data_IF_058316840418
#
_entry.id   IF_058316840418
#
_cell.length_a   1.000
_cell.length_b   1.000
_cell.length_c   1.000
_cell.angle_alpha   90.00
_cell.angle_beta   90.00
_cell.angle_gamma   90.00
#
_symmetry.space_group_name_H-M   'P 1'
#
loop_
_entity.id
_entity.type
_entity.pdbx_description
1 polymer ?
#
# COMPACT_ATOMS: atom_id res chain seq x y z
N UNK A 1 -20.98 55.66 -10.11
CA UNK A 1 -21.20 54.36 -8.57
C UNK A 1 -21.83 53.74 -9.13
N UNK A 2 -22.23 53.59 -9.93
CA UNK A 2 -22.84 52.36 -10.58
C UNK A 2 -21.88 51.37 -10.99
N UNK A 3 -20.96 51.95 -11.76
CA UNK A 3 -19.89 51.17 -12.56
C UNK A 3 -19.13 50.97 -11.41
N UNK A 4 -18.84 51.52 -10.20
CA UNK A 4 -18.03 51.24 -9.25
C UNK A 4 -18.19 49.87 -8.53
N UNK A 5 -19.87 49.77 -8.02
CA UNK A 5 -20.38 48.62 -7.84
C UNK A 5 -19.83 47.16 -8.77
N UNK A 6 -19.92 47.54 -10.05
CA UNK A 6 -20.06 46.98 -10.77
C UNK A 6 -18.88 46.14 -10.65
N UNK A 7 -18.21 46.62 -10.44
CA UNK A 7 -16.37 46.53 -10.37
C UNK A 7 -16.07 45.66 -9.49
N UNK A 8 -16.52 46.18 -8.38
CA UNK A 8 -16.24 45.24 -7.08
C UNK A 8 -17.48 44.25 -7.22
N UNK A 9 -18.37 44.36 -7.70
CA UNK A 9 -18.86 42.55 -7.62
C UNK A 9 -18.29 41.70 -8.51
N UNK A 10 -17.74 42.15 -10.02
CA UNK A 10 -16.77 41.81 -10.53
C UNK A 10 -15.70 41.00 -9.90
N UNK A 11 -14.91 41.54 -9.13
CA UNK A 11 -13.73 41.49 -8.65
C UNK A 11 -14.30 40.27 -7.35
N UNK A 12 -15.33 40.49 -6.40
CA UNK A 12 -15.27 39.62 -5.60
C UNK A 12 -16.11 37.85 -6.68
N UNK A 13 -16.16 38.37 -7.92
CA UNK A 13 -16.97 37.06 -8.10
C UNK A 13 -15.98 36.04 -8.99
N UNK A 14 -14.65 36.93 -8.96
CA UNK A 14 -13.19 36.40 -9.11
C UNK A 14 -12.23 35.73 -8.52
N UNK A 15 -12.48 36.31 -7.05
CA UNK A 15 -11.74 35.95 -5.91
C UNK A 15 -12.86 34.51 -5.65
N UNK A 16 -14.16 34.59 -5.46
CA UNK A 16 -15.00 33.22 -5.12
C UNK A 16 -14.17 32.05 -6.53
N UNK A 17 -14.26 32.26 -7.97
CA UNK A 17 -13.77 31.42 -8.61
C UNK A 17 -12.19 30.91 -8.19
N UNK A 18 -11.45 31.84 -7.76
CA UNK A 18 -9.94 31.47 -7.33
C UNK A 18 -10.16 30.58 -6.02
N UNK A 19 -10.89 31.10 -4.89
CA UNK A 19 -11.19 30.06 -4.06
C UNK A 19 -12.14 28.46 -4.12
N UNK A 20 -12.65 28.65 -5.45
CA UNK A 20 -12.96 27.56 -5.64
C UNK A 20 -11.89 26.85 -6.43
N UNK A 21 -10.71 27.29 -6.96
CA UNK A 21 -10.05 26.75 -8.21
C UNK A 21 -8.66 25.80 -6.81
N UNK A 22 -8.93 27.20 -5.91
CA UNK A 22 -7.95 26.29 -4.75
C UNK A 22 -8.84 25.15 -3.92
N UNK A 23 -9.36 24.90 -4.02
CA UNK A 23 -10.40 23.86 -3.33
C UNK A 23 -10.32 23.12 -3.99
N UNK A 24 -10.49 22.80 -5.09
CA UNK A 24 -10.46 21.70 -6.15
C UNK A 24 -8.85 20.91 -5.84
N UNK A 25 -8.08 22.00 -6.66
CA UNK A 25 -6.87 21.47 -6.19
C UNK A 25 -6.73 20.96 -5.05
N UNK A 26 -6.87 20.99 -4.14
CA UNK A 26 -6.62 20.88 -2.71
C UNK A 26 -7.29 19.22 -2.23
N UNK A 27 -8.68 19.27 -3.04
CA UNK A 27 -9.11 18.06 -3.07
C UNK A 27 -8.71 16.64 -4.02
N UNK A 28 -8.33 17.48 -4.77
CA UNK A 28 -7.16 16.15 -5.93
C UNK A 28 -5.77 15.91 -5.37
N UNK A 29 -4.87 16.54 -4.67
CA UNK A 29 -4.01 16.42 -3.45
C UNK A 29 -4.17 15.70 -2.58
N UNK A 30 -5.55 15.32 -2.06
CA UNK A 30 -5.86 14.76 -0.99
C UNK A 30 -6.02 13.17 -1.35
N UNK A 31 -6.98 13.27 -2.84
CA UNK A 31 -6.96 12.35 -3.00
C UNK A 31 -5.87 11.45 -3.69
N UNK A 32 -4.97 12.36 -4.39
CA UNK A 32 -3.42 11.66 -4.71
C UNK A 32 -3.00 11.07 -3.26
N UNK A 33 -3.12 11.62 -2.18
CA UNK A 33 -2.32 11.33 -0.96
C UNK A 33 -2.64 9.89 -0.91
N UNK A 34 -4.38 9.63 -0.45
CA UNK A 34 -5.44 8.74 -0.84
C UNK A 34 -4.59 7.23 -1.17
N UNK A 35 -4.72 7.89 -2.69
CA UNK A 35 -4.22 7.12 -3.40
C UNK A 35 -2.91 6.48 -2.84
N UNK A 36 -1.54 7.45 -2.96
CA UNK A 36 -0.91 6.45 -2.47
C UNK A 36 -0.30 5.66 -1.43
N UNK A 37 -1.35 6.33 -0.08
CA UNK A 37 -1.58 4.91 0.92
C UNK A 37 -2.12 4.06 0.84
N UNK A 38 -2.94 3.78 0.04
CA UNK A 38 -3.36 2.75 -0.12
C UNK A 38 -2.24 1.84 -1.53
N UNK A 39 -1.74 2.06 -2.16
CA UNK A 39 -0.84 1.89 -2.61
C UNK A 39 0.59 0.74 -1.40
N UNK A 40 0.70 1.85 -0.67
CA UNK A 40 1.14 1.82 0.67
C UNK A 40 0.99 0.41 1.07
N UNK A 41 -0.45 0.03 1.60
CA UNK A 41 -0.67 -0.41 2.60
C UNK A 41 -0.36 -1.84 1.35
N UNK A 42 -0.97 -1.78 0.19
CA UNK A 42 -0.62 -3.12 -0.92
C UNK A 42 0.87 -3.96 -0.81
N UNK A 43 1.55 -2.44 -0.59
CA UNK A 43 2.76 -3.32 -0.83
C UNK A 43 2.76 -4.11 0.29
N UNK A 44 3.08 -3.09 1.81
CA UNK A 44 2.93 -3.74 3.10
C UNK A 44 2.22 -5.23 3.31
N UNK A 45 1.10 -5.44 2.50
CA UNK A 45 0.13 -6.57 2.28
C UNK A 45 1.14 -7.85 1.41
N UNK A 46 1.62 -7.30 0.24
CA UNK A 46 2.61 -7.97 -0.34
C UNK A 46 3.53 -8.80 0.49
N UNK A 47 4.20 -8.26 1.27
CA UNK A 47 5.76 -8.19 1.72
C UNK A 47 5.16 -8.99 2.60
N UNK A 48 4.02 -9.14 3.58
CA UNK A 48 3.54 -9.98 4.73
C UNK A 48 3.66 -11.13 4.12
N UNK A 49 2.62 -11.04 2.84
CA UNK A 49 2.51 -12.65 1.49
C UNK A 49 4.01 -13.37 1.56
N UNK A 50 5.03 -12.55 1.46
CA UNK A 50 6.23 -13.18 0.55
C UNK A 50 6.95 -13.41 2.05
N UNK A 51 6.52 -13.03 2.90
CA UNK A 51 7.25 -13.21 4.33
C UNK A 51 6.52 -14.58 4.98
N UNK A 52 5.20 -14.65 4.85
CA UNK A 52 4.72 -15.89 4.67
C UNK A 52 4.63 -16.79 3.91
N UNK A 53 4.98 -17.06 2.66
CA UNK A 53 5.85 -17.97 2.13
C UNK A 53 6.99 -18.27 2.53
N UNK A 54 7.73 -17.39 2.65
CA UNK A 54 9.04 -17.87 3.13
C UNK A 54 9.14 -19.12 3.95
N UNK A 55 8.40 -18.56 5.44
CA UNK A 55 7.78 -18.96 6.34
C UNK A 55 7.52 -20.48 6.02
N UNK A 56 6.86 -20.44 5.24
CA UNK A 56 5.82 -21.87 4.69
C UNK A 56 7.00 -22.73 4.08
N UNK A 57 8.19 -21.85 3.07
CA UNK A 57 9.29 -22.93 2.13
C UNK A 57 10.49 -23.83 3.49
N UNK A 58 10.69 -22.90 4.32
CA UNK A 58 11.47 -22.86 5.91
C UNK A 58 10.85 -24.39 6.32
N UNK A 59 9.70 -24.17 6.50
CA UNK A 59 8.66 -25.59 7.40
C UNK A 59 9.02 -26.69 6.73
N UNK A 60 9.02 -26.37 5.24
CA UNK A 60 8.62 -28.06 4.20
C UNK A 60 10.47 -28.39 4.74
N UNK A 61 11.53 -27.12 4.30
CA UNK A 61 12.67 -27.87 4.44
C UNK A 61 13.15 -28.87 5.60
N UNK A 62 12.70 -28.20 6.51
CA UNK A 62 13.11 -28.54 7.97
C UNK A 62 12.07 -29.97 8.27
N UNK A 63 10.49 -30.25 7.52
CA UNK A 63 10.11 -31.56 7.58
C UNK A 63 10.74 -32.10 6.71
N UNK A 64 11.49 -31.96 5.38
CA UNK A 64 12.20 -32.64 4.53
C UNK A 64 13.27 -33.17 5.52
N UNK A 65 13.91 -32.79 6.10
CA UNK A 65 15.25 -33.05 6.88
C UNK A 65 14.65 -33.77 7.72
N UNK A 66 14.05 -33.88 8.48
CA UNK A 66 13.29 -34.73 9.49
C UNK A 66 13.12 -36.15 9.17
N UNK A 67 12.54 -36.11 8.09
CA UNK A 67 12.02 -37.22 6.99
C UNK A 67 13.53 -37.61 6.75
N UNK A 68 14.46 -37.09 6.05
CA UNK A 68 15.59 -37.51 5.81
C UNK A 68 16.45 -38.34 6.81
N UNK A 69 16.29 -37.67 8.17
CA UNK A 69 17.30 -38.37 9.26
C UNK A 69 16.39 -39.58 9.59
N UNK A 70 14.94 -39.56 9.60
CA UNK A 70 13.94 -41.26 9.94
C UNK A 70 14.87 -41.92 8.79
N UNK A 71 14.89 -42.01 7.92
CA UNK A 71 14.98 -42.76 6.64
C UNK A 71 16.79 -43.65 6.91
N UNK A 72 17.72 -42.59 7.41
CA UNK A 72 19.06 -42.54 7.51
C UNK A 72 19.30 -43.86 8.76
N UNK A 73 18.35 -43.66 9.74
CA UNK A 73 17.97 -44.17 11.01
C UNK A 73 17.36 -45.43 10.86
N UNK A 74 16.46 -45.70 9.99
CA UNK A 74 15.88 -46.86 9.61
C UNK A 74 16.91 -47.52 8.97
N UNK A 75 18.08 -47.25 8.25
CA UNK A 75 18.96 -47.32 7.38
C UNK A 75 19.90 -48.56 7.84
N UNK A 76 19.97 -47.33 9.03
CA UNK A 76 21.24 -47.88 9.76
C UNK A 76 20.82 -49.37 10.91
N UNK A 77 19.65 -49.34 11.36
CA UNK A 77 19.07 -50.16 12.17
C UNK A 77 18.71 -51.55 11.46
N UNK A 78 18.41 -51.41 9.69
CA UNK A 78 18.85 -52.91 8.71
C UNK A 78 19.68 -52.92 8.84
N UNK A 79 21.35 -52.46 8.90
CA UNK A 79 22.20 -53.00 8.21
C UNK A 79 22.47 -53.27 9.99
N UNK A 80 22.47 -53.16 10.55
CA UNK A 80 23.24 -53.62 12.17
C UNK A 80 22.28 -55.00 12.60
#
# INVERSE_FOLDING_TARGET
VAAAVADVAAEVAEVSALVADVAADVALVVAEVCDVSAELAEVEALEALVAAAVALVAAEEAEVAAEVALVVADVAEVKA
#
